data_IF_894865708678
#
_entry.id   IF_894865708678
#
_cell.length_a   1.000
_cell.length_b   1.000
_cell.length_c   1.000
_cell.angle_alpha   90.00
_cell.angle_beta   90.00
_cell.angle_gamma   90.00
#
_symmetry.space_group_name_H-M   'P 1'
#
loop_
_entity.id
_entity.type
_entity.pdbx_description
1 polymer ?
#
# COMPACT_ATOMS: atom_id res chain seq x y z
N UNK A 1 -8.02 -25.92 -0.58
CA UNK A 1 -8.82 -25.97 0.74
C UNK A 1 -7.06 -24.77 1.00
N UNK A 2 -5.92 -25.36 1.06
CA UNK A 2 -4.86 -24.72 0.94
C UNK A 2 -4.20 -23.60 -0.11
N UNK A 3 -4.58 -23.51 -1.31
CA UNK A 3 -4.83 -22.31 -1.90
C UNK A 3 -5.55 -20.92 -1.46
N UNK A 4 -6.61 -21.16 -0.83
CA UNK A 4 -7.79 -20.59 -0.48
C UNK A 4 -7.10 -19.53 0.96
N UNK A 5 -6.62 -20.63 1.44
CA UNK A 5 -5.76 -20.53 2.71
C UNK A 5 -4.62 -19.89 2.53
N UNK A 6 -3.81 -19.94 1.65
CA UNK A 6 -2.76 -19.25 0.93
C UNK A 6 -3.39 -17.60 0.64
N UNK A 7 -4.21 -17.63 -0.31
CA UNK A 7 -4.84 -16.68 -1.14
C UNK A 7 -5.22 -15.62 0.79
N UNK A 8 -6.16 -16.04 1.76
CA UNK A 8 -6.43 -15.50 2.53
C UNK A 8 -5.60 -14.56 3.62
N UNK A 9 -4.59 -15.67 3.96
CA UNK A 9 -3.44 -15.27 4.52
C UNK A 9 -2.49 -14.38 4.08
N UNK A 10 -2.35 -14.43 2.48
CA UNK A 10 -1.69 -13.72 1.51
C UNK A 10 -2.49 -11.98 1.29
N UNK A 11 -3.88 -12.31 1.54
CA UNK A 11 -4.51 -11.04 1.70
C UNK A 11 -3.98 -9.70 2.33
N UNK A 12 -3.68 -8.56 2.09
CA UNK A 12 -3.50 -7.86 3.01
C UNK A 12 -4.31 -7.20 3.56
N UNK A 13 -4.38 -7.21 5.01
CA UNK A 13 -4.95 -6.31 6.14
C UNK A 13 -5.43 -5.27 4.97
N UNK A 14 -6.92 -5.60 5.14
CA UNK A 14 -7.49 -4.12 4.23
C UNK A 14 -8.76 -4.65 2.66
N UNK A 15 -8.53 -6.08 2.78
CA UNK A 15 -9.78 -6.55 1.89
C UNK A 15 -11.25 -6.48 3.04
N UNK A 16 -12.26 -5.85 2.12
CA UNK A 16 -13.51 -6.09 2.43
C UNK A 16 -13.96 -7.66 3.42
N UNK A 17 -14.20 -7.26 4.45
CA UNK A 17 -14.35 -9.04 4.86
C UNK A 17 -15.74 -9.42 3.94
N UNK A 18 -16.44 -8.76 3.88
CA UNK A 18 -18.26 -9.05 3.13
C UNK A 18 -17.41 -9.50 1.90
N UNK A 19 -16.59 -8.86 1.01
CA UNK A 19 -16.14 -8.87 -0.19
C UNK A 19 -15.56 -10.25 -0.38
N UNK A 20 -15.17 -10.60 0.53
CA UNK A 20 -13.95 -11.81 0.85
C UNK A 20 -14.94 -12.80 1.15
N UNK A 21 -15.89 -12.98 2.56
CA UNK A 21 -16.42 -13.79 2.24
C UNK A 21 -17.49 -13.91 0.78
N UNK A 22 -17.91 -13.12 -0.12
CA UNK A 22 -18.77 -13.41 -0.83
C UNK A 22 -17.89 -14.21 -2.05
N UNK A 23 -16.44 -13.63 -2.33
CA UNK A 23 -15.70 -14.31 -3.29
C UNK A 23 -15.16 -15.82 -3.01
N UNK A 24 -15.64 -16.12 -1.71
CA UNK A 24 -15.28 -17.30 -1.41
C UNK A 24 -16.33 -18.04 -1.35
N UNK A 25 -17.70 -17.87 -0.69
CA UNK A 25 -19.08 -18.25 -1.50
C UNK A 25 -19.45 -18.45 -2.81
N UNK A 26 -19.06 -17.37 -4.23
CA UNK A 26 -18.98 -17.73 -5.50
C UNK A 26 -18.02 -19.21 -5.63
N UNK A 27 -16.90 -19.05 -5.58
CA UNK A 27 -16.01 -20.39 -5.44
C UNK A 27 -16.49 -21.20 -5.25
N UNK A 28 -17.05 -21.46 -4.09
CA UNK A 28 -17.91 -22.62 -3.74
C UNK A 28 -19.41 -23.11 -4.54
N UNK A 29 -19.72 -22.07 -4.40
CA UNK A 29 -20.71 -22.08 -5.34
C UNK A 29 -20.42 -22.62 -7.43
N UNK A 30 -19.66 -22.04 -7.49
CA UNK A 30 -19.31 -22.34 -9.02
C UNK A 30 -18.78 -23.90 -8.85
N UNK A 31 -17.85 -24.67 -7.81
CA UNK A 31 -18.08 -25.95 -7.27
C UNK A 31 -19.14 -26.57 -7.07
N UNK A 32 -20.11 -26.69 -7.01
CA UNK A 32 -21.40 -27.14 -6.56
C UNK A 32 -21.70 -28.47 -7.44
N UNK A 33 -21.80 -29.93 -7.28
CA UNK A 33 -22.51 -30.45 -8.62
C UNK A 33 -23.90 -30.43 -8.59
N UNK A 34 -25.14 -29.60 -7.83
CA UNK A 34 -26.00 -28.80 -8.29
C UNK A 34 -27.57 -29.91 -7.49
N UNK A 35 -26.69 -30.72 -6.95
CA UNK A 35 -27.40 -32.00 -6.89
C UNK A 35 -28.80 -31.48 -5.40
N UNK A 36 -28.24 -31.24 -4.45
CA UNK A 36 -29.33 -30.82 -3.47
C UNK A 36 -29.62 -29.61 -3.49
N UNK A 37 -30.51 -29.57 -2.50
CA UNK A 37 -31.51 -27.72 -2.46
C UNK A 37 -30.98 -26.96 -2.06
N UNK A 38 -30.26 -27.08 -1.00
CA UNK A 38 -29.18 -26.28 -0.10
C UNK A 38 -28.06 -25.16 -1.08
N UNK A 39 -27.32 -26.40 -2.09
CA UNK A 39 -26.49 -25.97 -2.58
C UNK A 39 -27.03 -24.81 -3.32
N UNK A 40 -27.83 -25.69 -4.32
CA UNK A 40 -28.09 -24.66 -5.77
C UNK A 40 -29.30 -23.72 -5.41
N UNK A 41 -30.02 -23.65 -4.42
CA UNK A 41 -30.88 -22.87 -4.23
C UNK A 41 -30.52 -21.55 -3.14
N UNK A 42 -30.04 -22.06 -1.81
CA UNK A 42 -29.50 -21.77 -0.96
C UNK A 42 -27.92 -20.73 -0.89
N UNK A 43 -27.13 -21.35 -1.69
CA UNK A 43 -25.65 -20.75 -1.76
C UNK A 43 -26.13 -19.64 -2.82
N UNK A 44 -27.16 -19.70 -3.72
CA UNK A 44 -26.97 -18.91 -4.72
C UNK A 44 -28.10 -17.55 -4.12
N UNK A 45 -28.90 -17.83 -3.17
CA UNK A 45 -29.81 -16.58 -2.39
C UNK A 45 -28.61 -15.79 -1.40
N UNK A 46 -28.10 -16.72 -0.92
CA UNK A 46 -26.86 -16.24 0.22
C UNK A 46 -25.62 -15.02 -0.79
N UNK A 47 -25.40 -15.55 -1.99
CA UNK A 47 -24.71 -15.03 -3.09
C UNK A 47 -25.62 -13.47 -3.20
N UNK A 48 -26.89 -13.31 -3.65
CA UNK A 48 -27.57 -12.57 -4.11
C UNK A 48 -27.53 -11.66 -2.53
N UNK A 49 -28.07 -11.56 -1.44
CA UNK A 49 -27.79 -11.23 -0.84
C UNK A 49 -26.57 -10.98 -0.01
N UNK A 50 -25.46 -10.92 -0.01
CA UNK A 50 -24.16 -10.56 -0.07
C UNK A 50 -24.26 -9.33 -1.14
N UNK A 51 -24.28 -9.32 -2.14
CA UNK A 51 -24.05 -8.69 -3.30
C UNK A 51 -24.59 -7.30 -2.99
N UNK A 52 -26.52 -7.42 -2.13
CA UNK A 52 -26.78 -6.68 -2.00
C UNK A 52 -26.33 -5.53 -0.98
N UNK A 53 -25.68 -6.27 0.28
CA UNK A 53 -25.02 -5.86 0.96
C UNK A 53 -23.89 -4.96 0.26
N UNK A 54 -22.95 -5.27 -0.86
CA UNK A 54 -22.03 -4.75 -0.74
C UNK A 54 -22.30 -3.37 -2.03
N UNK A 55 -23.28 -3.51 -2.30
CA UNK A 55 -24.34 -2.62 -3.76
C UNK A 55 -25.00 -1.35 -2.40
N UNK A 56 -25.31 -1.55 -1.31
CA UNK A 56 -25.94 -0.48 -0.72
C UNK A 56 -27.36 -0.74 -0.72
N UNK A 57 -28.13 -2.14 -0.84
CA UNK A 57 -29.54 -2.15 -1.43
C UNK A 57 -30.15 -2.96 -0.05
N UNK A 58 -29.22 -3.48 0.38
CA UNK A 58 -29.63 -4.26 1.43
C UNK A 58 -30.32 -3.48 3.02
N UNK A 59 -31.30 -3.91 3.52
CA UNK A 59 -31.62 -3.08 5.17
C UNK A 59 -31.27 -4.53 6.30
N UNK A 60 -31.08 -3.65 7.47
CA UNK A 60 -31.06 -4.95 8.62
C UNK A 60 -31.23 -6.08 8.18
N UNK A 61 -32.86 -6.21 8.10
CA UNK A 61 -33.80 -7.03 7.58
C UNK A 61 -32.91 -8.52 6.93
N UNK A 62 -32.17 -7.81 5.95
CA UNK A 62 -31.45 -8.97 5.16
C UNK A 62 -30.21 -9.28 5.97
N UNK A 63 -29.54 -8.48 6.97
CA UNK A 63 -28.62 -9.68 7.57
C UNK A 63 -29.03 -10.84 8.67
N UNK A 64 -30.37 -10.74 9.21
CA UNK A 64 -30.90 -11.75 9.92
C UNK A 64 -31.68 -13.02 8.59
N UNK A 65 -31.74 -12.35 7.23
CA UNK A 65 -31.70 -12.86 6.48
C UNK A 65 -30.76 -14.14 6.24
N UNK A 66 -29.90 -13.39 5.54
CA UNK A 66 -28.36 -13.67 5.60
C UNK A 66 -27.95 -15.06 6.57
N UNK A 67 -27.78 -14.87 7.91
CA UNK A 67 -27.66 -15.39 8.83
C UNK A 67 -28.36 -16.86 9.13
N UNK A 68 -30.21 -16.80 8.86
CA UNK A 68 -30.86 -17.67 8.71
C UNK A 68 -30.88 -18.79 7.35
N UNK A 69 -30.35 -18.30 6.60
CA UNK A 69 -30.32 -18.60 5.16
C UNK A 69 -28.75 -19.91 5.24
N UNK A 70 -28.20 -18.97 5.65
CA UNK A 70 -26.94 -19.85 5.70
C UNK A 70 -27.18 -20.70 7.02
N UNK A 71 -27.37 -20.58 8.46
CA UNK A 71 -28.06 -21.53 9.17
C UNK A 71 -28.92 -23.20 8.83
N UNK A 72 -29.49 -22.65 7.68
CA UNK A 72 -30.48 -23.64 6.70
C UNK A 72 -28.91 -24.65 5.75
N UNK A 73 -28.56 -23.68 5.07
CA UNK A 73 -27.54 -24.11 4.18
C UNK A 73 -26.79 -25.28 4.85
N UNK A 74 -26.14 -24.74 6.61
CA UNK A 74 -25.49 -25.31 6.65
C UNK A 74 -25.55 -26.49 7.09
N UNK A 75 -27.01 -26.45 8.02
CA UNK A 75 -27.50 -27.96 8.71
C UNK A 75 -28.55 -28.75 7.42
N UNK A 76 -28.28 -28.09 6.07
CA UNK A 76 -29.22 -29.05 5.58
C UNK A 76 -28.47 -29.76 4.32
N UNK A 77 -26.93 -28.99 3.88
CA UNK A 77 -26.28 -29.26 3.05
C UNK A 77 -25.51 -31.04 2.81
N UNK A 78 -25.75 -31.93 1.74
CA UNK A 78 -24.90 -33.13 2.18
C UNK A 78 -23.55 -33.21 2.03
N UNK A 79 -22.89 -32.17 1.61
CA UNK A 79 -21.29 -32.38 1.29
C UNK A 79 -20.67 -31.26 1.95
N UNK A 80 -19.24 -31.11 1.94
CA UNK A 80 -18.95 -30.00 2.70
C UNK A 80 -18.79 -28.70 1.74
N UNK A 81 -18.92 -28.84 0.59
CA UNK A 81 -18.81 -27.49 -0.64
C UNK A 81 -20.29 -26.51 0.22
N UNK A 82 -20.99 -27.52 0.40
CA UNK A 82 -22.74 -26.43 0.70
C UNK A 82 -22.28 -25.94 2.21
N UNK A 83 -21.63 -26.79 3.15
CA UNK A 83 -22.05 -26.51 4.34
C UNK A 83 -20.69 -25.44 4.59
N UNK A 84 -19.50 -26.20 4.34
CA UNK A 84 -18.24 -24.98 4.65
C UNK A 84 -18.29 -23.75 4.39
N UNK A 85 -18.78 -23.35 2.94
CA UNK A 85 -19.34 -22.20 2.33
C UNK A 85 -20.49 -21.21 3.16
N UNK A 86 -21.34 -21.99 3.32
CA UNK A 86 -22.31 -21.46 4.54
C UNK A 86 -21.99 -20.81 6.12
N UNK A 87 -21.14 -21.82 6.60
CA UNK A 87 -20.25 -21.92 7.35
C UNK A 87 -19.25 -20.43 7.87
N UNK A 88 -18.58 -20.25 6.43
CA UNK A 88 -17.82 -19.10 6.33
C UNK A 88 -18.27 -18.18 6.11
N UNK A 89 -19.64 -17.61 5.36
CA UNK A 89 -20.62 -16.35 5.86
C UNK A 89 -20.98 -16.52 6.97
N UNK A 90 -21.22 -17.52 8.04
CA UNK A 90 -21.51 -17.28 9.11
C UNK A 90 -20.44 -16.63 10.21
N UNK A 91 -19.67 -17.47 10.14
CA UNK A 91 -18.07 -16.99 10.39
C UNK A 91 -17.93 -15.61 10.20
N UNK A 92 -18.01 -15.21 8.97
CA UNK A 92 -17.86 -14.16 8.30
C UNK A 92 -18.94 -12.62 9.41
N UNK A 93 -19.76 -13.53 9.12
CA UNK A 93 -21.27 -12.17 9.98
C UNK A 93 -20.69 -12.09 11.16
N UNK A 94 -20.50 -12.86 12.23
CA UNK A 94 -20.15 -13.06 13.48
C UNK A 94 -19.14 -11.89 13.69
N UNK A 95 -17.92 -12.60 12.88
CA UNK A 95 -16.44 -11.96 13.35
C UNK A 95 -16.14 -10.50 12.63
N UNK A 96 -17.35 -9.89 11.91
CA UNK A 96 -16.98 -8.38 11.29
C UNK A 96 -18.15 -7.80 11.03
N UNK A 97 -19.60 -8.11 11.79
CA UNK A 97 -20.88 -7.53 11.98
C UNK A 97 -20.96 -6.28 11.81
N UNK A 98 -20.26 -5.48 12.30
CA UNK A 98 -20.36 -4.32 12.25
C UNK A 98 -19.82 -3.49 10.41
N UNK A 99 -19.01 -4.06 9.78
CA UNK A 99 -18.86 -3.91 8.53
C UNK A 99 -19.27 -4.06 7.46
N UNK A 100 -20.34 -5.23 7.94
CA UNK A 100 -22.02 -5.42 7.19
C UNK A 100 -22.60 -4.15 7.51
N UNK A 101 -23.00 -3.94 9.04
CA UNK A 101 -23.96 -2.86 9.22
C UNK A 101 -23.49 -1.53 8.66
N UNK A 102 -22.04 -1.11 8.51
CA UNK A 102 -21.47 -0.08 7.74
C UNK A 102 -21.90 -0.18 5.86
N UNK A 103 -21.69 -1.11 5.41
CA UNK A 103 -22.47 -1.18 4.01
C UNK A 103 -23.64 -0.94 3.84
N UNK A 104 -24.28 -1.10 4.90
CA UNK A 104 -25.80 -1.16 4.89
C UNK A 104 -26.36 0.71 5.29
N UNK A 105 -25.43 1.07 6.35
CA UNK A 105 -25.74 2.42 6.80
C UNK A 105 -25.11 3.58 6.16
N UNK A 106 -23.81 2.89 5.68
CA UNK A 106 -22.89 4.02 4.77
C UNK A 106 -22.54 3.86 3.01
N UNK A 107 -23.05 2.67 2.72
CA UNK A 107 -22.58 2.26 2.08
C UNK A 107 -21.19 1.83 1.32
N UNK A 108 -20.29 1.48 2.78
CA UNK A 108 -18.86 1.43 2.51
C UNK A 108 -18.29 0.91 3.77
N UNK A 109 -16.97 0.39 3.59
CA UNK A 109 -16.63 -0.34 4.53
C UNK A 109 -15.55 0.68 5.41
N UNK A 110 -15.86 0.51 7.19
CA UNK A 110 -15.17 1.96 8.17
C UNK A 110 -14.11 1.57 8.20
N UNK A 111 -13.88 0.13 8.25
CA UNK A 111 -12.16 -0.56 8.85
C UNK A 111 -11.51 -0.65 7.86
N UNK A 112 -11.92 -0.60 6.84
CA UNK A 112 -10.65 -0.58 5.51
C UNK A 112 -9.85 0.89 4.76
N UNK A 113 -10.62 1.52 5.05
CA UNK A 113 -10.01 3.07 4.00
C UNK A 113 -8.93 3.46 4.59
N UNK A 114 -8.63 3.35 5.83
CA UNK A 114 -7.04 3.22 5.98
C UNK A 114 -5.55 2.82 5.97
N UNK A 115 -5.92 1.36 5.09
CA UNK A 115 -5.26 0.31 5.55
C UNK A 115 -4.08 0.46 4.04
N UNK A 116 -2.65 0.54 4.20
CA UNK A 116 -2.15 1.04 3.10
C UNK A 116 -1.69 -0.09 2.22
N UNK A 117 -1.46 0.31 1.07
CA UNK A 117 -1.19 -1.10 0.33
C UNK A 117 0.01 -1.45 0.48
N UNK A 118 -0.12 -3.41 0.14
CA UNK A 118 1.30 -3.74 0.74
C UNK A 118 2.60 -3.64 0.85
N UNK A 119 2.42 -2.86 -0.85
CA UNK A 119 3.89 -2.48 -0.84
C UNK A 119 4.21 -1.28 -0.38
N UNK A 120 3.32 -0.49 -0.20
CA UNK A 120 3.49 1.21 0.72
C UNK A 120 3.66 0.95 2.21
N UNK A 121 2.98 0.11 3.05
CA UNK A 121 2.99 -0.14 4.10
C UNK A 121 4.15 -1.04 4.49
N UNK A 122 5.26 -2.17 3.60
CA UNK A 122 6.35 -2.29 3.74
C UNK A 122 7.49 -1.42 3.53
N UNK A 123 7.12 0.13 2.87
CA UNK A 123 8.32 0.75 2.44
C UNK A 123 8.60 1.41 3.66
N UNK A 124 9.56 1.32 4.37
CA UNK A 124 9.64 2.58 5.37
C UNK A 124 9.55 4.05 5.41
N UNK A 125 10.03 4.23 4.30
CA UNK A 125 9.52 5.68 4.08
C UNK A 125 7.69 6.00 3.83
N UNK A 126 7.11 5.03 3.50
CA UNK A 126 5.91 4.90 3.04
C UNK A 126 5.23 5.34 2.27
N UNK A 127 6.29 5.38 1.06
CA UNK A 127 6.25 6.07 -0.52
C UNK A 127 4.89 5.94 -1.21
N UNK A 128 4.23 6.55 -1.91
CA UNK A 128 2.93 6.07 -2.80
C UNK A 128 3.71 5.64 -3.90
N UNK A 129 4.08 3.93 -3.88
CA UNK A 129 4.34 3.31 -4.62
C UNK A 129 3.59 2.93 -5.91
N UNK A 130 2.09 2.98 -5.52
CA UNK A 130 1.61 2.75 -7.36
C UNK A 130 1.49 4.37 -7.60
N UNK A 131 1.19 5.49 -7.04
CA UNK A 131 0.86 6.44 -7.88
C UNK A 131 2.07 7.04 -8.58
N UNK A 132 3.66 6.54 -7.91
CA UNK A 132 4.29 6.84 -9.13
C UNK A 132 4.98 5.68 -10.11
N UNK A 133 4.62 4.57 -9.90
CA UNK A 133 4.34 3.59 -10.99
C UNK A 133 3.39 4.02 -12.09
N UNK A 134 2.42 4.69 -11.94
CA UNK A 134 1.06 5.04 -12.67
C UNK A 134 1.99 6.29 -13.35
N UNK A 135 2.64 6.78 -13.01
CA UNK A 135 3.19 8.23 -13.49
C UNK A 135 4.30 7.78 -14.14
N UNK A 136 4.87 6.45 -13.98
CA UNK A 136 5.94 6.40 -14.79
C UNK A 136 5.69 5.46 -16.19
N UNK A 137 4.54 4.32 -15.83
CA UNK A 137 3.99 4.31 -17.35
C UNK A 137 3.56 4.74 -18.16
N UNK A 138 2.50 6.41 -17.53
CA UNK A 138 2.06 7.47 -18.68
C UNK A 138 3.71 8.45 -18.92
N UNK A 139 4.89 7.73 -19.02
CA UNK A 139 6.28 8.93 -19.27
C UNK A 139 6.47 10.23 -18.63
N UNK A 140 5.72 10.33 -17.51
CA UNK A 140 5.81 11.34 -16.53
C UNK A 140 6.52 11.38 -15.71
N UNK A 141 8.04 11.04 -16.03
CA UNK A 141 8.94 11.29 -15.11
C UNK A 141 9.08 12.16 -13.98
N UNK A 142 9.19 13.06 -14.61
CA UNK A 142 9.36 14.09 -13.27
C UNK A 142 8.24 14.50 -12.43
N UNK A 143 7.01 14.13 -12.61
CA UNK A 143 6.37 13.79 -11.64
C UNK A 143 6.21 12.83 -11.03
N UNK A 144 6.55 11.68 -11.65
CA UNK A 144 7.18 10.36 -10.67
C UNK A 144 8.19 10.88 -9.62
N UNK A 145 9.13 11.40 -9.91
CA UNK A 145 9.96 12.19 -8.76
C UNK A 145 9.72 12.78 -8.00
N UNK A 146 8.94 13.73 -8.38
CA UNK A 146 7.94 14.82 -7.27
C UNK A 146 6.95 14.15 -6.46
N UNK A 147 6.38 12.72 -6.58
CA UNK A 147 5.50 11.85 -5.87
C UNK A 147 6.82 11.16 -4.86
N UNK A 148 7.65 10.62 -5.26
CA UNK A 148 8.33 10.31 -4.27
C UNK A 148 8.72 11.04 -3.14
N UNK A 149 9.28 11.78 -4.00
CA UNK A 149 10.08 12.74 -2.58
C UNK A 149 9.31 13.70 -1.57
N UNK A 150 7.78 13.55 -2.06
CA UNK A 150 7.08 14.07 -1.12
C UNK A 150 7.44 13.21 0.71
N UNK A 151 7.47 11.82 0.38
CA UNK A 151 8.02 10.89 1.60
C UNK A 151 9.47 10.52 1.43
N UNK A 152 10.07 10.85 0.89
CA UNK A 152 11.64 10.32 0.22
C UNK A 152 12.03 11.56 -0.14
N UNK A 153 13.36 12.15 0.41
CA UNK A 153 14.08 13.24 -0.20
C UNK A 153 15.13 12.78 -1.48
N UNK A 154 15.87 11.51 -0.68
CA UNK A 154 16.86 10.45 -1.96
C UNK A 154 16.20 9.24 -2.87
N UNK A 155 15.38 9.75 -3.63
CA UNK A 155 14.59 8.96 -4.82
C UNK A 155 15.79 8.47 -5.41
N UNK A 156 17.20 9.13 -6.11
CA UNK A 156 17.64 8.76 -6.41
C UNK A 156 18.75 7.12 -6.22
N UNK A 157 19.30 7.49 -4.83
CA UNK A 157 19.59 6.83 -3.81
C UNK A 157 18.96 5.24 -3.65
N UNK A 158 17.63 5.87 -3.40
CA UNK A 158 16.74 4.68 -3.03
C UNK A 158 16.52 4.16 -4.59
N UNK A 159 16.11 4.94 -5.62
CA UNK A 159 16.38 4.19 -7.50
C UNK A 159 17.60 2.97 -7.37
N UNK A 160 18.55 3.69 -7.04
CA UNK A 160 19.96 2.70 -6.82
C UNK A 160 20.21 1.36 -5.93
N UNK A 161 20.19 1.45 -4.71
CA UNK A 161 20.53 0.94 -3.63
C UNK A 161 19.83 0.34 -2.39
N UNK A 162 18.33 0.66 -2.88
CA UNK A 162 17.53 -0.04 -2.00
C UNK A 162 17.28 -1.49 -2.17
N UNK A 163 17.15 -1.94 -1.08
CA UNK A 163 16.69 -3.41 -0.67
C UNK A 163 15.36 -3.61 -1.16
N UNK A 164 14.66 -3.24 -1.62
CA UNK A 164 13.09 -3.41 -1.97
C UNK A 164 12.52 -3.93 -1.64
N UNK A 165 11.99 -4.27 0.03
CA UNK A 165 11.33 -4.86 0.64
C UNK A 165 9.44 -4.67 -0.01
N UNK A 166 9.75 -3.79 -0.20
CA UNK A 166 7.48 -3.54 -0.85
C UNK A 166 7.44 -4.92 -2.38
N UNK A 167 8.60 -5.41 -2.66
CA UNK A 167 8.47 -6.08 -4.06
C UNK A 167 8.45 -7.83 -3.67
N UNK A 168 8.70 -7.69 -2.29
CA UNK A 168 8.66 -9.37 -1.59
C UNK A 168 6.93 -9.63 -1.13
N UNK A 169 5.99 -8.24 -1.18
CA UNK A 169 4.78 -8.48 -1.03
C UNK A 169 3.89 -7.82 -1.92
N UNK A 170 4.61 -7.84 -2.86
CA UNK A 170 3.81 -7.34 -4.24
C UNK A 170 2.59 -8.70 -4.46
N UNK A 171 1.40 -8.14 -4.60
CA UNK A 171 0.16 -8.97 -4.72
C UNK A 171 0.53 -9.79 -6.22
N UNK A 172 1.23 -9.33 -7.35
CA UNK A 172 1.57 -9.84 -8.46
C UNK A 172 2.25 -10.68 -8.36
N UNK A 173 2.62 -11.08 -7.39
CA UNK A 173 3.30 -12.38 -6.86
C UNK A 173 2.70 -13.85 -6.88
N UNK A 174 1.52 -13.59 -6.46
CA UNK A 174 -0.37 -14.41 -6.62
C UNK A 174 -0.18 -15.02 -7.79
N UNK A 175 -0.04 -14.12 -9.08
CA UNK A 175 -0.45 -14.55 -10.52
C UNK A 175 1.07 -15.01 -11.09
N UNK A 176 1.99 -14.22 -11.24
CA UNK A 176 3.47 -14.40 -11.80
C UNK A 176 4.32 -13.94 -10.82
N UNK A 177 5.08 -13.12 -11.45
CA UNK A 177 6.22 -12.19 -10.60
C UNK A 177 6.17 -10.82 -10.17
N UNK A 178 6.44 -10.62 -8.92
CA UNK A 178 6.58 -9.23 -8.51
C UNK A 178 6.67 -8.12 -9.20
N UNK A 179 6.01 -6.97 -9.30
CA UNK A 179 6.97 -5.41 -10.54
C UNK A 179 8.07 -4.73 -10.02
N UNK A 180 8.45 -4.69 -11.20
CA UNK A 180 10.36 -4.47 -10.22
C UNK A 180 9.74 -2.91 -9.99
N UNK A 181 9.40 -2.88 -8.60
CA UNK A 181 8.92 -1.48 -7.88
C UNK A 181 10.49 -0.27 -8.18
N UNK A 182 11.33 -1.23 -7.34
CA UNK A 182 12.94 -0.58 -7.92
C UNK A 182 13.47 -0.11 -8.98
N UNK A 183 13.26 -1.10 -10.27
CA UNK A 183 13.08 -0.68 -11.05
C UNK A 183 12.92 0.41 -11.67
N UNK A 184 11.42 0.68 -11.56
CA UNK A 184 10.43 1.58 -11.97
C UNK A 184 10.98 2.97 -11.27
N UNK A 185 11.28 2.96 -9.99
CA UNK A 185 11.87 4.20 -9.61
C UNK A 185 13.37 4.64 -9.90
N UNK A 186 13.84 3.98 -10.06
CA UNK A 186 15.53 4.32 -10.85
C UNK A 186 14.91 4.58 -12.52
N UNK A 187 14.10 4.29 -13.13
CA UNK A 187 13.68 4.60 -14.69
C UNK A 187 13.09 6.12 -14.12
N UNK A 188 12.04 6.02 -13.36
CA UNK A 188 12.25 7.61 -13.04
C UNK A 188 13.22 8.83 -12.97
N UNK A 189 14.10 8.43 -11.99
CA UNK A 189 15.32 9.15 -12.08
C UNK A 189 16.09 9.19 -12.91
N UNK A 190 16.31 8.49 -13.57
CA UNK A 190 17.18 7.98 -15.16
C UNK A 190 16.52 9.31 -16.20
N UNK A 191 15.08 9.10 -16.18
CA UNK A 191 14.59 10.18 -17.22
C UNK A 191 14.60 11.36 -16.57
N UNK A 192 14.38 11.86 -15.34
CA UNK A 192 14.06 13.13 -14.46
C UNK A 192 14.93 13.17 -13.52
N UNK A 193 16.52 13.20 -13.56
CA UNK A 193 17.16 13.53 -12.38
C UNK A 193 16.84 14.41 -11.58
N UNK A 194 17.28 13.68 -10.07
CA UNK A 194 16.71 14.35 -8.76
C UNK A 194 16.69 15.78 -8.92
N UNK A 195 17.95 16.86 -9.43
CA UNK A 195 18.23 18.16 -9.25
C UNK A 195 17.60 18.97 -10.30
N UNK A 196 17.08 18.40 -11.47
CA UNK A 196 16.41 19.15 -12.51
C UNK A 196 14.72 19.57 -11.83
N UNK A 197 14.35 18.46 -11.37
CA UNK A 197 12.91 18.42 -11.01
C UNK A 197 12.85 19.52 -9.58
N UNK A 198 12.01 20.41 -9.57
CA UNK A 198 11.54 21.58 -8.86
C UNK A 198 11.88 20.64 -7.38
N UNK A 199 12.20 21.19 -6.17
CA UNK A 199 11.37 20.94 -4.63
C UNK A 199 10.29 21.70 -4.34
N UNK A 200 9.11 20.99 -3.41
CA UNK A 200 8.08 21.75 -3.07
C UNK A 200 8.30 22.95 -2.31
N UNK A 201 7.17 23.94 -2.71
CA UNK A 201 7.21 25.23 -1.90
C UNK A 201 7.55 25.15 -0.20
N UNK A 202 8.03 25.66 0.01
CA UNK A 202 8.54 26.39 1.56
C UNK A 202 7.52 26.69 2.04
N UNK A 203 6.71 26.11 3.35
CA UNK A 203 6.06 27.29 3.95
C UNK A 203 6.60 28.63 5.03
N UNK A 204 5.89 29.48 5.16
CA UNK A 204 6.26 30.72 5.66
C UNK A 204 7.06 30.36 6.69
N UNK A 205 8.26 31.13 6.85
CA UNK A 205 9.34 31.06 7.94
C UNK A 205 8.79 31.18 9.50
N UNK A 206 9.39 30.32 10.01
CA UNK A 206 8.63 30.20 11.76
C UNK A 206 9.81 31.11 12.76
N UNK A 207 10.83 31.53 12.11
CA UNK A 207 11.80 31.90 12.57
C UNK A 207 12.72 31.25 13.59
N UNK A 208 12.63 29.88 13.78
CA UNK A 208 13.33 29.15 14.46
C UNK A 208 14.50 28.61 13.63
N UNK A 209 15.42 28.72 14.20
CA UNK A 209 16.79 27.87 13.98
C UNK A 209 17.22 26.54 14.32
N UNK A 210 17.30 25.56 13.73
CA UNK A 210 17.51 23.86 13.93
C UNK A 210 18.82 23.72 13.94
N UNK A 211 19.74 22.81 14.60
CA UNK A 211 20.91 22.93 14.27
C UNK A 211 20.90 21.42 14.50
N UNK A 212 21.20 20.56 13.33
CA UNK A 212 21.91 19.59 13.14
C UNK A 212 23.21 18.94 12.81
N UNK A 213 23.07 17.74 13.58
CA UNK A 213 24.62 17.08 13.87
C UNK A 213 24.69 16.04 12.66
N UNK A 214 25.17 16.02 11.86
CA UNK A 214 25.47 14.42 10.79
C UNK A 214 25.14 15.11 9.71
N UNK A 215 25.55 15.19 8.13
CA UNK A 215 25.35 15.38 7.05
C UNK A 215 24.65 14.02 5.93
N UNK A 216 24.97 12.88 7.12
CA UNK A 216 24.40 11.54 6.54
C UNK A 216 22.84 11.69 6.01
N UNK A 217 22.06 10.71 5.44
CA UNK A 217 20.67 10.45 4.87
C UNK A 217 20.36 10.85 5.79
N UNK A 218 20.06 10.63 7.09
CA UNK A 218 19.17 10.61 8.10
C UNK A 218 18.93 12.70 8.58
N UNK A 219 20.17 13.33 8.90
CA UNK A 219 20.31 14.45 8.94
C UNK A 219 19.80 15.37 7.98
N UNK A 220 20.15 14.66 6.43
CA UNK A 220 20.08 15.64 5.25
C UNK A 220 17.85 15.46 5.17
N UNK A 221 17.66 14.01 5.11
CA UNK A 221 16.30 14.31 5.16
C UNK A 221 15.41 14.54 6.28
N UNK A 222 15.86 15.23 7.94
CA UNK A 222 15.58 15.87 9.00
C UNK A 222 15.64 17.11 7.90
N UNK A 223 16.83 17.67 7.48
CA UNK A 223 16.88 19.11 7.11
C UNK A 223 16.07 19.39 6.30
N UNK A 224 15.54 18.79 5.17
CA UNK A 224 14.92 18.76 3.89
C UNK A 224 13.50 19.11 4.24
N UNK A 225 12.69 18.54 5.52
CA UNK A 225 11.39 18.68 5.97
C UNK A 225 11.33 19.57 7.12
N UNK A 226 12.65 19.78 7.42
CA UNK A 226 12.37 20.63 8.45
C UNK A 226 12.08 22.52 7.47
N UNK A 227 13.20 22.57 6.65
CA UNK A 227 13.08 24.02 5.73
C UNK A 227 11.73 23.68 5.16
N UNK A 228 11.46 22.33 4.59
CA UNK A 228 9.81 22.87 3.82
C UNK A 228 8.92 22.90 5.16
N UNK A 229 8.81 23.11 6.38
CA UNK A 229 8.06 23.33 6.74
C UNK A 229 8.07 24.78 8.06
N UNK A 230 9.12 25.62 6.72
CA UNK A 230 9.60 26.65 7.41
C UNK A 230 10.75 27.19 8.27
N UNK A 231 11.33 26.11 8.80
CA UNK A 231 12.25 26.48 10.02
C UNK A 231 13.30 26.76 8.99
N UNK A 232 14.82 27.24 9.67
CA UNK A 232 15.88 27.29 9.40
C UNK A 232 17.05 26.25 10.00
N UNK A 233 17.25 25.09 8.95
CA UNK A 233 17.83 23.86 9.44
C UNK A 233 19.44 24.33 8.76
N UNK A 234 20.39 24.35 9.87
CA UNK A 234 21.84 24.34 9.76
C UNK A 234 22.40 22.73 10.20
N UNK A 235 23.26 22.42 9.29
CA UNK A 235 23.81 20.80 9.30
C UNK A 235 25.15 21.11 9.38
N UNK A 236 25.58 20.80 10.61
CA UNK A 236 27.03 20.15 11.37
C UNK A 236 27.45 18.78 10.74
N UNK A 237 28.66 19.16 9.67
CA UNK A 237 29.59 17.33 9.35
C UNK A 237 30.55 17.65 9.64
N UNK A 238 31.15 16.49 9.82
CA UNK A 238 32.57 16.43 10.60
C UNK A 238 33.40 16.59 8.82
N UNK A 239 32.80 15.96 7.69
CA UNK A 239 33.28 15.46 6.83
C UNK A 239 33.60 16.79 5.72
N UNK A 240 34.38 16.38 4.76
CA UNK A 240 34.46 17.87 3.91
C UNK A 240 33.53 17.59 2.93
N UNK A 241 32.60 16.74 2.94
CA UNK A 241 31.43 16.41 2.05
C UNK A 241 30.21 15.85 2.84
N UNK A 242 29.17 16.42 2.11
CA UNK A 242 27.80 15.80 2.95
C UNK A 242 27.52 14.13 1.92
N UNK A 243 26.37 13.41 2.69
CA UNK A 243 26.30 11.78 2.02
C UNK A 243 26.81 11.04 3.19
N UNK A 244 27.31 11.42 3.99
CA UNK A 244 27.37 10.42 5.08
C UNK A 244 27.80 8.95 5.15
N UNK A 245 27.01 7.58 4.76
CA UNK A 245 27.36 5.76 4.44
C UNK A 245 27.24 5.98 3.13
N UNK A 246 26.11 6.58 2.57
CA UNK A 246 26.08 6.83 1.06
C UNK A 246 27.11 7.56 0.08
N UNK A 247 27.99 8.27 0.91
CA UNK A 247 29.19 8.54 0.16
C UNK A 247 30.66 7.84 0.74
N UNK A 248 30.75 7.40 1.82
CA UNK A 248 31.83 6.92 2.85
C UNK A 248 32.13 5.13 2.84
N UNK A 249 30.35 4.89 3.04
CA UNK A 249 30.37 3.61 2.74
C UNK A 249 30.23 2.36 1.83
N UNK A 250 29.28 3.37 0.91
CA UNK A 250 28.92 2.59 -0.50
C UNK A 250 29.94 2.95 -1.47
N UNK A 251 30.34 1.88 -1.96
CA UNK A 251 31.30 1.73 -3.27
C UNK A 251 30.65 2.60 -4.45
N UNK A 252 31.66 3.64 -4.99
CA UNK A 252 31.35 4.09 -5.98
C UNK A 252 30.48 3.45 -7.49
N UNK A 253 31.03 2.03 -7.43
CA UNK A 253 30.68 1.22 -8.64
C UNK A 253 29.18 0.88 -8.30
N UNK A 254 28.81 0.84 -6.90
CA UNK A 254 27.42 0.77 -6.77
C UNK A 254 26.50 1.76 -6.41
N UNK A 255 26.93 2.70 -6.52
CA UNK A 255 26.21 3.99 -6.34
C UNK A 255 27.18 5.18 -6.59
N UNK A 256 27.55 5.95 -8.01
CA UNK A 256 27.69 6.67 -8.74
C UNK A 256 28.01 7.90 -7.68
N UNK A 257 29.45 8.68 -7.25
CA UNK A 257 29.36 9.75 -6.51
C UNK A 257 27.74 11.13 -7.49
N UNK A 258 28.26 11.01 -8.55
CA UNK A 258 27.38 12.36 -9.75
C UNK A 258 25.48 11.86 -9.21
N UNK A 259 25.41 10.69 -9.44
CA UNK A 259 24.13 10.05 -8.91
C UNK A 259 23.91 10.50 -7.37
N UNK A 260 24.77 10.18 -6.34
CA UNK A 260 24.46 11.06 -5.32
C UNK A 260 24.30 12.40 -4.70
N UNK A 261 24.66 13.35 -6.15
CA UNK A 261 25.36 14.77 -5.99
C UNK A 261 23.76 15.34 -6.42
N UNK A 262 22.96 14.52 -6.79
CA UNK A 262 22.09 15.16 -7.98
C UNK A 262 20.70 14.77 -6.79
N UNK A 263 20.69 14.13 -5.62
CA UNK A 263 19.75 14.16 -4.41
C UNK A 263 20.30 15.24 -3.57
N UNK A 264 21.56 15.58 -3.80
CA UNK A 264 21.88 16.66 -2.16
C UNK A 264 22.12 17.51 -3.06
N UNK A 265 21.87 18.01 -4.20
CA UNK A 265 22.06 19.14 -5.13
C UNK A 265 20.24 19.64 -5.12
N UNK A 266 19.89 18.55 -4.94
CA UNK A 266 17.89 18.76 -4.90
C UNK A 266 17.38 19.27 -3.13
N UNK A 267 18.33 18.75 -1.87
CA UNK A 267 18.21 18.95 -0.81
C UNK A 267 18.66 20.17 -0.59
N UNK A 268 20.13 20.13 -1.18
CA UNK A 268 20.69 22.33 -0.93
C UNK A 268 19.86 23.40 -1.20
N UNK A 269 19.13 23.15 -2.65
CA UNK A 269 18.43 24.15 -3.22
C UNK A 269 17.29 24.74 -2.30
N UNK A 270 16.71 23.94 -1.57
CA UNK A 270 16.20 24.41 -0.13
C UNK A 270 16.85 25.41 0.95
N UNK A 271 17.95 25.77 0.30
CA UNK A 271 18.82 27.13 0.91
C UNK A 271 19.29 26.50 2.45
N UNK A 272 19.59 25.03 2.77
CA UNK A 272 20.22 24.72 3.79
C UNK A 272 21.66 25.08 4.06
N UNK A 273 22.11 25.54 5.06
CA UNK A 273 23.52 25.78 5.91
C UNK A 273 24.01 24.53 5.76
N UNK A 274 24.80 24.41 5.59
CA UNK A 274 26.10 23.08 5.76
C UNK A 274 27.65 23.78 6.21
N UNK A 275 27.87 23.16 7.76
CA UNK A 275 29.14 23.98 8.15
C UNK A 275 30.03 22.41 8.57
#
# INVERSE_FOLDING_TARGET
>A
YRDIERRISASPPGLCPVDMSLSFLRLCHAQTCGKCVPCRVGLAQLQNLMEDVLDGKATMATLDLIQSTAENVANSADCAIGYEAAKMVLAGLEGFREDYINHIKKGKCSVHLHQSIPCVALCPAQVDIPGYIALVGAGRYADAVKLIRKDNPFPTACGLICEHPCESRCRRNMIDAAINIRGLKRMAVDNAPSNTVPVPDKQPSTGKRIAIIGGGPSGLSAAYYLELMGHHAVVFEEKSKLGGMLRYGIPAYRFPRERLQEDLDAILSLSLIHI
#
